data_IF_092122686170
#
_entry.id   IF_092122686170
#
_cell.length_a   1.000
_cell.length_b   1.000
_cell.length_c   1.000
_cell.angle_alpha   90.00
_cell.angle_beta   90.00
_cell.angle_gamma   90.00
#
_symmetry.space_group_name_H-M   'P 1'
#
loop_
_entity.id
_entity.type
_entity.pdbx_description
1 polymer ?
#
# COMPACT_ATOMS: atom_id res chain seq x y z
N UNK A 1 22.66 22.83 38.70
CA UNK A 1 23.86 23.34 38.87
C UNK A 1 24.56 23.93 39.90
N UNK A 2 26.11 23.59 40.35
CA UNK A 2 26.51 24.16 41.56
C UNK A 2 27.77 24.92 41.43
N UNK A 3 28.14 24.39 40.07
CA UNK A 3 29.33 25.46 39.27
C UNK A 3 28.43 26.74 38.24
N UNK A 4 29.09 28.24 38.92
CA UNK A 4 28.29 28.76 37.72
C UNK A 4 29.68 29.38 37.06
N UNK A 5 30.16 29.43 35.57
CA UNK A 5 30.86 29.76 34.71
C UNK A 5 30.83 30.93 33.76
N UNK A 6 31.87 31.91 33.07
CA UNK A 6 31.20 33.22 32.58
C UNK A 6 32.90 32.73 31.88
N UNK A 7 32.80 32.80 30.51
CA UNK A 7 33.93 33.02 29.62
C UNK A 7 33.50 33.59 28.60
N UNK A 8 34.47 34.86 28.79
CA UNK A 8 34.60 35.88 27.04
C UNK A 8 35.60 36.10 27.15
N UNK A 9 36.83 35.51 25.81
CA UNK A 9 37.92 35.53 25.56
C UNK A 9 38.99 37.34 25.86
N UNK A 10 39.65 37.18 26.48
CA UNK A 10 40.51 36.08 27.11
C UNK A 10 39.98 36.29 28.78
N UNK A 11 39.10 36.69 29.00
CA UNK A 11 38.60 36.51 30.46
C UNK A 11 37.32 35.69 30.66
N UNK A 12 38.14 34.57 32.13
CA UNK A 12 36.99 33.53 32.51
C UNK A 12 36.47 33.81 33.73
N UNK A 13 35.63 33.99 34.38
CA UNK A 13 35.32 33.67 36.21
C UNK A 13 34.61 32.82 36.37
N UNK A 14 34.73 31.73 37.73
CA UNK A 14 33.94 30.84 37.87
C UNK A 14 33.68 30.69 39.28
N UNK A 15 32.75 30.01 39.98
CA UNK A 15 32.41 30.32 41.12
C UNK A 15 31.75 29.16 41.35
N UNK A 16 32.00 28.63 42.51
CA UNK A 16 31.74 27.14 43.21
C UNK A 16 30.63 27.34 44.69
N UNK A 17 29.07 27.55 43.74
CA UNK A 17 28.40 28.70 44.66
C UNK A 17 27.97 27.34 45.89
N UNK A 18 27.61 28.31 46.72
CA UNK A 18 27.01 27.25 47.93
C UNK A 18 26.00 25.52 47.73
N UNK A 19 24.79 26.22 47.18
CA UNK A 19 24.28 25.45 47.13
C UNK A 19 23.75 24.84 45.19
N UNK A 20 22.54 24.22 44.71
CA UNK A 20 21.81 24.27 43.52
C UNK A 20 21.41 25.79 43.20
N UNK A 21 21.62 26.35 41.75
CA UNK A 21 20.19 27.41 41.29
C UNK A 21 19.62 27.21 40.26
N UNK A 22 18.60 27.06 40.09
CA UNK A 22 17.59 27.22 38.98
C UNK A 22 18.58 28.22 37.69
N UNK A 23 18.91 27.15 36.23
CA UNK A 23 19.50 28.31 34.98
C UNK A 23 18.41 28.78 34.44
N UNK A 24 17.49 28.41 34.51
CA UNK A 24 16.20 28.99 33.67
C UNK A 24 15.67 30.34 33.79
N UNK A 25 15.57 29.97 35.28
CA UNK A 25 15.07 31.07 35.62
C UNK A 25 15.98 32.12 36.56
N UNK A 26 17.62 31.81 36.47
CA UNK A 26 18.99 32.88 36.63
C UNK A 26 18.95 34.05 35.05
N UNK A 27 18.82 35.12 35.63
CA UNK A 27 19.15 36.42 34.49
C UNK A 27 20.41 36.80 34.53
N UNK A 28 21.11 37.23 32.85
CA UNK A 28 22.24 37.96 33.39
C UNK A 28 22.11 39.01 32.33
N UNK A 29 23.15 40.32 33.27
CA UNK A 29 22.24 41.43 32.82
C UNK A 29 23.89 42.30 32.35
N UNK A 30 24.26 42.25 31.34
CA UNK A 30 25.86 42.94 30.74
C UNK A 30 25.42 44.33 30.41
N UNK A 31 25.89 45.16 31.02
CA UNK A 31 26.20 46.62 31.06
C UNK A 31 27.30 46.88 30.13
N UNK A 32 27.78 48.36 30.08
CA UNK A 32 28.89 48.58 29.25
C UNK A 32 30.19 48.58 30.22
N UNK A 33 30.32 48.42 31.00
CA UNK A 33 31.76 48.15 32.03
C UNK A 33 32.01 46.88 32.84
N UNK A 34 30.04 46.19 33.45
CA UNK A 34 30.21 45.13 34.57
C UNK A 34 28.92 44.32 33.91
N UNK A 35 29.18 43.33 34.23
CA UNK A 35 27.83 41.94 34.06
C UNK A 35 27.35 41.36 35.47
N UNK A 36 26.55 41.99 35.34
CA UNK A 36 25.48 41.78 36.97
C UNK A 36 24.47 40.12 36.59
N UNK A 37 24.33 39.35 38.10
CA UNK A 37 24.10 38.62 37.84
C UNK A 37 22.48 38.20 39.12
N UNK A 38 21.65 38.03 38.46
CA UNK A 38 20.64 37.94 39.03
C UNK A 38 20.30 36.19 39.33
N UNK A 39 20.76 35.33 40.26
CA UNK A 39 20.41 33.80 40.23
C UNK A 39 19.90 33.39 41.46
N UNK A 40 19.11 32.60 40.66
CA UNK A 40 17.64 31.98 41.58
C UNK A 40 17.96 30.95 42.16
N UNK A 41 18.21 30.47 43.38
CA UNK A 41 18.30 29.14 44.20
C UNK A 41 17.15 28.38 43.72
N UNK A 42 17.51 27.16 43.64
CA UNK A 42 16.60 26.48 43.62
C UNK A 42 16.16 25.80 45.48
N UNK A 43 16.95 25.86 46.20
CA UNK A 43 16.26 26.30 47.68
C UNK A 43 15.65 27.23 48.30
N UNK A 44 15.06 27.03 49.83
CA UNK A 44 14.62 28.42 50.27
C UNK A 44 15.45 28.58 51.37
N UNK A 45 16.87 28.29 51.30
CA UNK A 45 17.72 28.42 52.22
C UNK A 45 18.92 29.86 52.30
N UNK A 46 18.87 30.20 53.49
CA UNK A 46 19.88 31.78 53.75
C UNK A 46 21.03 31.09 53.61
N UNK A 47 21.80 31.55 52.57
CA UNK A 47 23.37 31.39 52.28
C UNK A 47 24.01 32.67 52.85
N UNK A 48 24.37 32.36 53.83
CA UNK A 48 25.47 33.12 54.74
C UNK A 48 27.07 33.86 53.85
N UNK A 49 27.32 32.23 52.91
CA UNK A 49 28.07 32.85 52.12
C UNK A 49 27.61 32.36 50.46
N UNK A 50 28.96 33.30 49.34
CA UNK A 50 27.89 33.02 48.20
C UNK A 50 28.62 31.57 47.64
N UNK A 51 29.57 31.55 48.37
CA UNK A 51 30.90 30.05 47.50
C UNK A 51 30.77 28.77 48.93
N UNK A 52 30.70 27.87 48.54
CA UNK A 52 30.36 26.73 48.89
C UNK A 52 32.11 26.66 50.03
N UNK A 53 31.99 26.08 51.17
CA UNK A 53 32.80 26.22 52.01
C UNK A 53 34.22 25.60 52.11
N UNK A 54 34.02 24.57 50.95
CA UNK A 54 34.71 23.32 50.35
C UNK A 54 35.69 24.12 48.81
N UNK A 55 35.15 25.02 48.21
CA UNK A 55 35.46 25.86 47.18
C UNK A 55 36.65 26.17 47.06
N UNK A 56 38.15 26.05 48.11
CA UNK A 56 39.29 26.81 48.13
C UNK A 56 39.83 24.89 48.05
N UNK A 57 39.12 24.17 47.91
CA UNK A 57 39.84 22.64 47.87
C UNK A 57 39.76 21.98 46.33
N UNK A 58 40.50 21.54 45.95
CA UNK A 58 41.03 21.43 44.63
C UNK A 58 40.50 20.44 43.90
N UNK A 59 40.35 19.42 44.67
CA UNK A 59 39.88 18.00 44.54
C UNK A 59 37.87 18.57 44.31
N UNK A 60 37.48 19.09 45.46
CA UNK A 60 36.38 19.95 45.20
C UNK A 60 35.77 20.32 43.84
N UNK A 61 36.62 21.62 43.68
CA UNK A 61 36.37 22.31 42.28
C UNK A 61 36.61 21.13 41.15
N UNK A 62 37.55 20.74 40.76
CA UNK A 62 37.80 19.27 39.46
C UNK A 62 36.09 18.94 40.18
N UNK A 63 35.53 18.05 41.18
CA UNK A 63 34.64 17.18 40.52
C UNK A 63 33.88 18.13 40.13
N UNK A 64 33.02 19.36 40.76
CA UNK A 64 31.89 19.93 40.51
C UNK A 64 32.55 20.41 39.10
N UNK A 65 33.43 21.10 38.11
CA UNK A 65 33.54 20.67 36.93
C UNK A 65 33.06 19.73 36.14
N UNK A 66 33.61 18.40 36.64
CA UNK A 66 33.31 17.36 35.93
C UNK A 66 31.69 16.87 36.26
N UNK A 67 31.03 17.30 36.85
CA UNK A 67 29.77 17.49 37.25
C UNK A 67 29.21 18.24 36.39
N UNK A 68 29.39 19.18 36.47
CA UNK A 68 28.68 20.00 35.54
C UNK A 68 28.80 20.00 33.88
N UNK A 69 30.20 19.63 33.39
CA UNK A 69 30.56 18.99 32.87
C UNK A 69 29.53 17.98 31.64
N UNK A 70 29.72 16.59 32.47
CA UNK A 70 28.52 15.71 32.33
C UNK A 70 26.98 15.91 31.90
N UNK A 71 26.50 16.92 33.10
CA UNK A 71 25.13 17.50 32.98
C UNK A 71 24.77 17.99 31.96
N UNK A 72 25.94 19.21 31.74
CA UNK A 72 25.55 19.87 30.34
C UNK A 72 25.76 18.57 29.02
N UNK A 73 26.35 17.86 28.76
CA UNK A 73 26.62 17.08 28.11
C UNK A 73 25.26 16.02 27.59
N UNK A 74 24.85 15.49 28.74
CA UNK A 74 23.34 15.26 28.92
C UNK A 74 22.63 15.81 28.24
N UNK A 75 22.49 16.91 28.69
CA UNK A 75 21.11 17.53 28.61
C UNK A 75 21.49 18.41 26.92
N UNK A 76 22.22 18.05 26.30
CA UNK A 76 22.48 18.40 24.98
C UNK A 76 22.65 17.55 23.95
N UNK A 77 22.90 15.87 24.94
CA UNK A 77 22.68 15.04 23.83
C UNK A 77 20.56 14.71 24.34
N UNK A 78 19.95 14.67 24.88
CA UNK A 78 18.27 14.61 25.24
C UNK A 78 18.12 15.26 24.37
N UNK A 79 18.53 16.50 24.30
CA UNK A 79 17.94 17.97 23.24
C UNK A 79 18.09 17.30 21.87
N UNK A 80 19.23 16.81 21.56
CA UNK A 80 19.57 16.36 20.07
C UNK A 80 18.60 15.27 19.95
N UNK A 81 18.52 13.90 20.70
CA UNK A 81 17.81 13.05 20.53
C UNK A 81 16.36 13.58 20.26
N UNK A 82 15.60 14.12 21.23
CA UNK A 82 14.48 14.56 21.57
C UNK A 82 14.22 15.56 20.02
N UNK A 83 14.84 16.24 19.72
CA UNK A 83 14.63 17.04 18.04
C UNK A 83 14.81 15.96 16.98
N UNK A 84 15.69 15.51 17.33
CA UNK A 84 15.30 13.67 16.10
C UNK A 84 14.14 12.86 16.12
N UNK A 85 13.66 12.53 17.97
CA UNK A 85 12.44 11.97 17.58
C UNK A 85 11.35 12.88 16.68
N UNK A 86 11.38 13.92 17.20
CA UNK A 86 10.42 14.78 16.84
C UNK A 86 10.23 15.11 15.23
N UNK A 87 11.18 15.04 14.76
CA UNK A 87 11.51 15.07 12.80
C UNK A 87 11.20 13.37 12.70
N UNK A 88 11.22 12.54 13.34
CA UNK A 88 10.89 11.10 12.38
C UNK A 88 9.42 10.88 13.50
N UNK A 89 8.80 11.31 14.12
CA UNK A 89 7.49 11.41 14.19
C UNK A 89 6.93 12.32 13.35
N UNK A 90 6.93 13.54 13.11
CA UNK A 90 6.34 14.00 12.22
C UNK A 90 6.55 13.34 10.61
N UNK A 91 7.45 12.83 10.21
CA UNK A 91 7.69 12.21 8.73
C UNK A 91 6.77 11.01 9.00
N UNK A 92 6.75 9.78 9.93
CA UNK A 92 5.95 8.73 10.29
C UNK A 92 4.44 9.06 9.99
N UNK A 93 3.84 10.42 10.60
CA UNK A 93 2.06 10.61 10.59
C UNK A 93 2.34 11.22 9.03
N UNK A 94 2.90 12.15 8.61
CA UNK A 94 2.90 12.59 7.55
C UNK A 94 2.89 11.19 6.45
N UNK A 95 3.59 10.28 6.37
CA UNK A 95 3.69 8.79 5.48
C UNK A 95 1.84 8.07 6.00
N UNK A 96 1.79 8.35 7.41
CA UNK A 96 0.34 7.82 7.76
C UNK A 96 -0.59 8.26 6.71
N UNK A 97 -0.94 9.94 7.18
CA UNK A 97 -2.01 10.14 6.08
C UNK A 97 -1.66 10.24 5.29
N UNK A 98 -0.62 10.65 3.79
CA UNK A 98 -1.08 9.96 2.58
C UNK A 98 -0.94 8.70 2.48
N UNK A 99 -1.05 7.52 2.99
CA UNK A 99 -1.31 5.94 2.72
C UNK A 99 -2.81 6.08 3.33
N UNK A 100 -3.25 6.45 3.80
CA UNK A 100 -4.88 6.53 4.19
C UNK A 100 -5.78 7.57 2.70
N UNK A 101 -4.81 8.33 2.64
CA UNK A 101 -5.59 9.03 1.33
C UNK A 101 -5.61 8.49 -0.02
N UNK A 102 -4.03 7.65 0.05
CA UNK A 102 -4.22 6.63 -1.19
C UNK A 102 -4.91 5.55 -1.03
N UNK A 103 -5.18 4.99 0.04
CA UNK A 103 -6.07 3.80 0.43
C UNK A 103 -7.62 3.88 0.06
N UNK A 104 -8.15 5.36 0.33
CA UNK A 104 -9.28 5.69 0.26
C UNK A 104 -9.71 5.85 -1.26
N UNK A 105 -8.66 6.32 -2.18
CA UNK A 105 -8.72 6.33 -3.76
C UNK A 105 -8.56 5.66 -4.37
N UNK A 106 -7.46 4.53 -3.89
CA UNK A 106 -8.10 3.03 -4.88
C UNK A 106 -9.44 2.40 -4.39
N UNK A 107 -10.17 2.63 -3.12
CA UNK A 107 -11.20 1.87 -2.68
C UNK A 107 -12.40 2.07 -3.92
N UNK A 108 -11.99 3.63 -4.20
CA UNK A 108 -12.79 4.66 -4.85
C UNK A 108 -12.73 4.05 -6.38
N UNK A 109 -11.49 4.36 -6.59
CA UNK A 109 -11.17 3.48 -8.17
C UNK A 109 -11.87 2.00 -8.30
N UNK A 110 -11.38 1.05 -7.64
CA UNK A 110 -12.44 0.22 -7.49
C UNK A 110 -13.38 0.11 -7.44
N UNK A 111 -14.31 0.54 -6.72
CA UNK A 111 -15.84 0.06 -7.03
C UNK A 111 -16.54 1.07 -8.21
N UNK A 112 -15.70 2.07 -8.97
CA UNK A 112 -16.18 2.62 -10.15
C UNK A 112 -15.61 1.61 -11.25
N UNK A 113 -14.51 0.85 -11.37
CA UNK A 113 -14.10 0.04 -12.14
C UNK A 113 -14.79 -1.49 -12.01
N UNK A 114 -15.63 -1.55 -10.99
CA UNK A 114 -16.07 -2.78 -10.97
C UNK A 114 -17.73 -2.53 -11.44
N UNK A 115 -18.02 -1.40 -11.20
CA UNK A 115 -19.35 -0.51 -11.70
C UNK A 115 -19.37 -0.68 -13.38
N UNK A 116 -18.30 -0.16 -14.02
CA UNK A 116 -18.16 -0.05 -15.53
C UNK A 116 -18.07 -1.44 -15.66
N UNK A 117 -17.15 -2.21 -15.26
CA UNK A 117 -16.58 -3.93 -15.88
C UNK A 117 -18.39 -4.38 -15.92
N UNK A 118 -19.37 -4.58 -15.21
CA UNK A 118 -20.77 -4.93 -14.74
C UNK A 118 -21.80 -4.09 -15.71
N UNK A 119 -21.40 -2.55 -16.54
CA UNK A 119 -22.22 -2.10 -17.06
C UNK A 119 -21.92 -2.49 -18.65
N UNK A 120 -20.35 -3.34 -18.59
CA UNK A 120 -19.57 -3.60 -20.43
C UNK A 120 -20.12 -4.72 -20.13
N UNK A 121 -20.24 -5.58 -19.57
CA UNK A 121 -20.46 -7.08 -19.30
C UNK A 121 -21.71 -7.33 -19.64
N UNK A 122 -22.74 -6.56 -19.40
CA UNK A 122 -24.12 -6.42 -19.68
C UNK A 122 -24.58 -6.06 -20.74
N UNK A 123 -24.00 -4.90 -21.27
CA UNK A 123 -24.01 -4.38 -22.98
C UNK A 123 -23.34 -5.51 -23.70
N UNK A 124 -22.35 -6.32 -23.68
CA UNK A 124 -21.72 -7.31 -24.26
C UNK A 124 -22.76 -8.53 -24.55
N UNK A 125 -23.19 -8.94 -22.98
CA UNK A 125 -24.24 -9.97 -23.25
C UNK A 125 -25.48 -9.90 -23.83
N UNK A 126 -25.91 -8.33 -23.38
CA UNK A 126 -27.36 -8.28 -24.50
C UNK A 126 -26.65 -8.14 -26.54
N UNK A 127 -25.41 -7.56 -26.49
CA UNK A 127 -25.27 -7.45 -27.73
C UNK A 127 -25.18 -9.13 -28.64
N UNK A 128 -24.53 -9.62 -27.64
CA UNK A 128 -24.62 -11.37 -28.17
C UNK A 128 -26.14 -12.17 -28.41
N UNK A 129 -26.73 -11.74 -27.73
CA UNK A 129 -28.48 -12.25 -27.77
C UNK A 129 -29.07 -11.83 -28.93
N UNK A 130 -28.85 -10.65 -28.70
CA UNK A 130 -29.05 -9.86 -30.15
C UNK A 130 -28.71 -10.10 -30.93
N UNK A 131 -27.15 -10.67 -31.65
CA UNK A 131 -26.26 -10.87 -32.62
C UNK A 131 -27.50 -12.21 -32.88
N UNK A 132 -27.20 -13.21 -31.78
CA UNK A 132 -27.75 -15.12 -31.81
C UNK A 132 -29.51 -14.57 -32.59
N UNK A 133 -30.61 -13.95 -32.09
CA UNK A 133 -31.57 -13.94 -32.59
C UNK A 133 -31.81 -13.42 -34.17
N UNK A 134 -30.64 -12.71 -34.78
CA UNK A 134 -30.56 -12.10 -35.52
C UNK A 134 -30.39 -13.58 -36.48
N UNK A 135 -29.44 -13.91 -36.52
CA UNK A 135 -28.87 -15.19 -36.81
C UNK A 135 -30.03 -16.29 -37.08
N UNK A 136 -30.80 -16.46 -36.02
CA UNK A 136 -31.95 -17.39 -35.82
C UNK A 136 -32.93 -16.89 -37.24
N UNK A 137 -33.25 -15.65 -36.85
CA UNK A 137 -33.94 -14.96 -37.71
C UNK A 137 -33.93 -15.10 -39.46
N UNK A 138 -32.53 -14.76 -39.35
CA UNK A 138 -32.00 -15.09 -40.72
C UNK A 138 -32.13 -16.48 -41.60
N UNK A 139 -31.34 -17.16 -40.64
CA UNK A 139 -31.71 -18.96 -40.53
C UNK A 139 -33.00 -19.30 -40.99
N UNK A 140 -34.17 -19.00 -40.54
CA UNK A 140 -35.95 -19.19 -40.71
C UNK A 140 -35.86 -18.67 -41.66
N UNK A 141 -35.63 -16.88 -42.25
CA UNK A 141 -36.53 -16.78 -43.25
C UNK A 141 -35.27 -17.44 -44.76
N UNK A 142 -34.21 -17.73 -45.17
CA UNK A 142 -34.00 -19.01 -45.62
C UNK A 142 -34.38 -20.43 -45.79
N UNK A 143 -34.92 -21.07 -44.40
CA UNK A 143 -35.89 -21.93 -44.41
C UNK A 143 -37.08 -21.45 -45.39
N UNK A 144 -37.29 -20.88 -45.35
CA UNK A 144 -39.05 -20.47 -45.29
C UNK A 144 -38.54 -20.38 -47.14
N UNK A 145 -37.53 -19.29 -47.72
CA UNK A 145 -37.63 -19.18 -48.87
C UNK A 145 -37.57 -20.48 -49.65
N UNK A 146 -36.75 -21.57 -49.31
CA UNK A 146 -36.07 -22.73 -49.71
C UNK A 146 -37.49 -23.75 -50.09
N UNK A 147 -38.30 -23.28 -48.96
CA UNK A 147 -39.84 -24.47 -48.83
C UNK A 147 -40.43 -24.13 -49.53
N UNK A 148 -40.75 -22.78 -50.22
CA UNK A 148 -41.55 -22.46 -51.13
C UNK A 148 -41.05 -22.63 -52.42
N UNK A 149 -39.60 -22.92 -52.63
CA UNK A 149 -39.19 -23.41 -54.57
C UNK A 149 -39.07 -24.96 -54.27
N UNK A 150 -39.44 -25.85 -52.88
CA UNK A 150 -39.42 -26.89 -53.11
C UNK A 150 -40.93 -27.62 -53.80
N UNK A 151 -41.16 -28.42 -54.16
CA UNK A 151 -42.33 -29.16 -54.79
C UNK A 151 -43.24 -30.03 -53.73
N UNK A 152 -44.47 -29.67 -53.69
CA UNK A 152 -45.12 -30.16 -52.55
C UNK A 152 -44.84 -31.63 -52.38
N UNK A 153 -44.81 -31.79 -50.64
CA UNK A 153 -44.57 -33.37 -50.55
C UNK A 153 -45.73 -34.57 -51.06
N UNK A 154 -44.96 -35.40 -52.49
CA UNK A 154 -45.98 -35.98 -52.64
C UNK A 154 -46.93 -37.08 -51.57
N UNK A 155 -48.13 -37.05 -52.12
CA UNK A 155 -49.55 -37.92 -50.83
C UNK A 155 -48.96 -39.06 -50.78
N UNK A 156 -48.80 -39.91 -49.66
CA UNK A 156 -48.75 -40.89 -49.77
C UNK A 156 -49.82 -41.80 -49.74
N UNK A 157 -48.82 -42.63 -51.07
CA UNK A 157 -50.18 -43.88 -51.26
C UNK A 157 -49.49 -45.66 -51.13
N UNK A 158 -50.99 -46.20 -50.83
CA UNK A 158 -50.44 -47.77 -50.68
C UNK A 158 -50.04 -48.65 -51.85
N UNK A 159 -48.95 -49.02 -51.90
CA UNK A 159 -49.23 -49.91 -53.09
C UNK A 159 -48.96 -51.45 -52.48
N UNK A 160 -50.25 -52.39 -53.36
CA UNK A 160 -50.45 -53.36 -53.00
C UNK A 160 -49.33 -54.19 -54.32
N UNK A 161 -48.04 -54.46 -53.51
CA UNK A 161 -47.10 -55.43 -53.93
C UNK A 161 -47.61 -57.03 -54.58
N UNK A 162 -47.71 -57.24 -55.71
CA UNK A 162 -48.22 -58.97 -55.90
C UNK A 162 -46.87 -59.45 -56.25
N UNK A 163 -46.48 -60.49 -55.40
CA UNK A 163 -44.99 -61.43 -55.86
C UNK A 163 -45.71 -62.25 -56.74
N UNK A 164 -44.87 -62.43 -58.27
CA UNK A 164 -44.64 -63.02 -59.43
C UNK A 164 -43.83 -64.07 -59.07
N UNK A 165 -44.27 -65.78 -59.46
CA UNK A 165 -43.49 -66.82 -58.72
C UNK A 165 -41.82 -66.84 -59.86
N UNK A 166 -40.43 -66.68 -59.47
CA UNK A 166 -39.73 -66.68 -60.46
C UNK A 166 -39.65 -68.08 -60.42
N UNK A 167 -39.39 -68.39 -62.29
CA UNK A 167 -38.64 -69.49 -62.83
C UNK A 167 -37.46 -68.96 -63.57
N UNK A 168 -36.42 -69.88 -62.51
CA UNK A 168 -35.36 -69.33 -63.32
C UNK A 168 -35.44 -70.85 -63.99
N UNK A 169 -34.87 -70.34 -65.35
CA UNK A 169 -34.05 -71.41 -66.95
C UNK A 169 -33.45 -71.67 -66.41
N UNK A 170 -33.11 -72.97 -66.14
CA UNK A 170 -32.35 -74.03 -65.47
C UNK A 170 -31.37 -74.03 -66.96
N UNK A 171 -30.26 -73.60 -67.36
CA UNK A 171 -28.86 -73.96 -68.34
C UNK A 171 -29.29 -75.53 -68.83
N UNK A 172 -29.55 -75.65 -69.94
CA UNK A 172 -29.08 -77.28 -71.01
C UNK A 172 -27.60 -76.86 -70.93
N UNK A 173 -27.25 -78.24 -70.51
CA UNK A 173 -25.59 -78.64 -70.81
C UNK A 173 -25.96 -79.09 -71.52
N UNK A 174 -25.21 -78.32 -72.84
CA UNK A 174 -24.53 -78.78 -74.46
C UNK A 174 -23.60 -79.84 -74.15
N UNK A 175 -23.71 -81.26 -75.10
CA UNK A 175 -23.35 -82.72 -75.10
C UNK A 175 -21.79 -82.34 -75.67
N UNK A 176 -21.26 -82.85 -75.51
CA UNK A 176 -19.81 -82.68 -76.05
C UNK A 176 -19.23 -84.16 -76.01
N UNK A 177 -20.42 -84.88 -77.09
CA UNK A 177 -20.35 -86.10 -76.51
C UNK A 177 -18.80 -86.76 -77.59
N UNK A 178 -18.40 -85.50 -78.98
CA UNK A 178 -17.71 -86.14 -79.91
C UNK A 178 -15.98 -85.86 -79.59
N UNK A 179 -15.93 -85.25 -78.77
CA UNK A 179 -14.40 -85.21 -78.15
C UNK A 179 -13.62 -86.05 -77.43
N UNK A 180 -14.63 -86.93 -76.78
CA UNK A 180 -14.20 -87.98 -76.02
C UNK A 180 -13.34 -89.25 -76.46
N UNK A 181 -13.72 -89.47 -78.25
CA UNK A 181 -13.33 -90.67 -78.56
C UNK A 181 -12.00 -89.73 -79.31
N UNK A 182 -10.23 -89.69 -78.88
CA UNK A 182 -9.12 -90.02 -79.62
C UNK A 182 -8.37 -90.09 -78.53
#
# INVERSE_FOLDING_TARGET
MKLFLISSPPHLWECFLFDTIDPEESIVRIGSDNVAFEIQKSGEEIWNNLSHHQAGCESYRKAQREAAFEENQKYLQNLLESKLQKKQNVHKESVRKQMELDELERKTIEKEKMLENQRVAAEIKRKKEQLKANMIAEKRKQLQQLSEKLPPPRKSSHITVSFTPRVFPTAARESQEAEEKR
#
